data_IF_110997605038
#
_entry.id   IF_110997605038
#
_cell.length_a   1.000
_cell.length_b   1.000
_cell.length_c   1.000
_cell.angle_alpha   90.00
_cell.angle_beta   90.00
_cell.angle_gamma   90.00
#
_symmetry.space_group_name_H-M   'P 1'
#
loop_
_entity.id
_entity.type
_entity.pdbx_description
1 polymer ?
#
# COMPACT_ATOMS: atom_id res chain seq x y z
N UNK A 1 -10.51 44.50 75.44
CA UNK A 1 -11.26 43.87 74.10
C UNK A 1 -10.43 44.86 73.06
N UNK A 2 -9.50 44.43 71.65
CA UNK A 2 -9.40 45.11 71.16
C UNK A 2 -10.28 45.46 69.74
N UNK A 3 -10.48 45.86 69.00
CA UNK A 3 -11.61 45.90 67.88
C UNK A 3 -10.96 45.30 66.35
N UNK A 4 -11.72 43.96 66.23
CA UNK A 4 -10.87 43.41 65.02
C UNK A 4 -11.48 44.48 63.67
N UNK A 5 -10.34 44.81 63.05
CA UNK A 5 -10.41 45.21 61.97
C UNK A 5 -10.63 44.48 60.93
N UNK A 6 -11.95 44.67 60.57
CA UNK A 6 -12.67 43.75 59.21
C UNK A 6 -11.56 44.96 57.83
N UNK A 7 -11.49 43.50 57.42
CA UNK A 7 -10.75 44.25 55.90
C UNK A 7 -11.70 43.99 55.19
N UNK A 8 -11.69 45.91 54.17
CA UNK A 8 -12.88 45.46 53.68
C UNK A 8 -12.38 44.19 51.80
N UNK A 9 -13.50 44.00 51.86
CA UNK A 9 -13.05 43.41 50.30
C UNK A 9 -13.26 44.66 49.33
N UNK A 10 -11.88 44.17 48.65
CA UNK A 10 -11.24 45.25 47.36
C UNK A 10 -12.06 44.11 46.36
N UNK A 11 -13.25 45.06 45.39
CA UNK A 11 -13.97 43.93 44.55
C UNK A 11 -13.12 43.82 42.81
N UNK A 12 -13.39 43.32 41.74
CA UNK A 12 -12.88 43.95 40.65
C UNK A 12 -12.66 45.02 39.82
N UNK A 13 -12.31 45.71 39.46
CA UNK A 13 -12.19 46.72 38.54
C UNK A 13 -12.68 46.31 36.99
N UNK A 14 -13.22 47.08 36.15
CA UNK A 14 -13.66 46.81 35.29
C UNK A 14 -12.45 46.43 34.36
N UNK A 15 -11.29 47.48 34.50
CA UNK A 15 -10.22 46.87 33.86
C UNK A 15 -9.59 45.81 34.15
N UNK A 16 -9.65 45.56 35.08
CA UNK A 16 -8.80 44.22 35.69
C UNK A 16 -9.67 42.70 34.67
N UNK A 17 -11.04 43.34 34.83
CA UNK A 17 -11.75 42.09 33.85
C UNK A 17 -11.31 42.27 32.48
N UNK A 18 -11.22 43.31 31.67
CA UNK A 18 -10.98 43.20 30.08
C UNK A 18 -9.64 42.84 30.19
N UNK A 19 -8.94 43.04 31.27
CA UNK A 19 -7.04 42.71 30.67
C UNK A 19 -7.10 41.24 30.89
N UNK A 20 -8.09 40.65 31.99
CA UNK A 20 -7.89 39.16 32.12
C UNK A 20 -8.53 38.66 30.94
N UNK A 21 -9.38 39.18 30.59
CA UNK A 21 -10.21 38.70 29.14
C UNK A 21 -9.35 38.59 27.73
N UNK A 22 -8.75 39.72 28.02
CA UNK A 22 -7.73 40.34 26.67
C UNK A 22 -6.56 39.36 26.34
N UNK A 23 -5.58 38.87 27.94
CA UNK A 23 -5.14 37.57 27.99
C UNK A 23 -5.94 36.41 27.79
N UNK A 24 -6.66 36.03 28.40
CA UNK A 24 -7.19 34.72 27.79
C UNK A 24 -7.73 34.58 26.64
N UNK A 25 -7.86 35.51 26.14
CA UNK A 25 -8.83 35.19 24.63
C UNK A 25 -7.48 34.75 23.32
N UNK A 26 -6.20 35.63 23.98
CA UNK A 26 -4.84 35.42 22.89
C UNK A 26 -4.21 34.35 23.65
N UNK A 27 -4.61 33.32 25.05
CA UNK A 27 -4.01 32.19 24.98
C UNK A 27 -4.98 31.20 24.25
N UNK A 28 -6.54 31.40 24.30
CA UNK A 28 -7.21 30.71 23.65
C UNK A 28 -6.98 30.32 22.24
N UNK A 29 -6.90 31.88 21.68
CA UNK A 29 -6.45 31.62 20.25
C UNK A 29 -4.93 30.69 19.81
N UNK A 30 -4.07 30.87 20.67
CA UNK A 30 -2.78 30.14 20.74
C UNK A 30 -3.09 29.08 20.49
N UNK A 31 -3.43 28.23 21.63
CA UNK A 31 -4.06 26.94 21.89
C UNK A 31 -4.68 26.27 20.95
N UNK A 32 -5.95 27.31 20.38
CA UNK A 32 -6.81 26.47 19.51
C UNK A 32 -5.71 26.69 17.75
N UNK A 33 -5.31 27.43 17.82
CA UNK A 33 -4.09 27.52 16.28
C UNK A 33 -3.33 26.45 16.73
N UNK A 34 -2.93 26.59 17.45
CA UNK A 34 -1.76 24.77 18.02
C UNK A 34 -2.49 23.24 17.07
N UNK A 35 -3.47 23.60 18.49
CA UNK A 35 -4.15 22.55 18.22
C UNK A 35 -4.72 21.64 16.67
N UNK A 36 -5.30 22.71 16.34
CA UNK A 36 -5.78 23.03 14.58
C UNK A 36 -4.30 22.32 13.93
N UNK A 37 -2.94 23.48 14.22
CA UNK A 37 -2.11 22.79 13.59
C UNK A 37 -1.32 21.38 13.64
N UNK A 38 -1.30 20.27 14.52
CA UNK A 38 -1.37 18.84 15.18
C UNK A 38 -2.27 18.00 14.49
N UNK A 39 -4.04 18.49 14.48
CA UNK A 39 -4.89 17.96 13.24
C UNK A 39 -4.11 17.78 12.40
N UNK A 40 -4.17 18.88 11.70
CA UNK A 40 -3.66 18.95 10.01
C UNK A 40 -2.49 18.14 9.94
N UNK A 41 -1.51 18.51 10.70
CA UNK A 41 -0.30 17.49 10.84
C UNK A 41 -0.45 16.52 10.64
N UNK A 42 -1.26 15.43 12.11
CA UNK A 42 -1.65 14.07 12.01
C UNK A 42 -2.36 13.73 10.46
N UNK A 43 -3.33 14.55 10.11
CA UNK A 43 -4.10 13.72 8.81
C UNK A 43 -3.08 14.04 7.53
N UNK A 44 -2.09 14.34 7.40
CA UNK A 44 -1.21 14.35 6.22
C UNK A 44 -0.27 13.12 6.48
N UNK A 45 0.24 13.06 8.28
CA UNK A 45 0.82 11.86 8.48
C UNK A 45 0.00 10.63 7.84
N UNK A 46 -1.28 10.20 8.37
CA UNK A 46 -2.06 9.22 7.97
C UNK A 46 -1.66 8.71 6.60
N UNK A 47 -2.17 10.27 6.25
CA UNK A 47 -2.68 9.55 4.50
C UNK A 47 -1.23 8.95 4.21
N UNK A 48 0.03 9.93 4.12
CA UNK A 48 1.76 9.62 4.04
C UNK A 48 1.66 7.48 4.71
N UNK A 49 1.70 7.52 5.51
CA UNK A 49 1.57 5.80 6.19
C UNK A 49 0.32 4.82 5.80
N UNK A 50 -0.63 5.35 5.27
CA UNK A 50 -1.46 4.94 4.25
C UNK A 50 -0.37 4.73 2.67
N UNK A 51 -0.19 5.56 2.13
CA UNK A 51 0.60 5.39 0.95
C UNK A 51 1.64 4.29 0.57
N UNK A 52 2.61 4.23 2.10
CA UNK A 52 3.41 3.82 2.09
C UNK A 52 3.13 2.18 2.50
N UNK A 53 1.95 2.17 3.60
CA UNK A 53 1.73 0.58 3.90
C UNK A 53 0.95 -0.41 2.24
N UNK A 54 0.44 0.48 1.34
CA UNK A 54 -0.38 0.18 0.19
C UNK A 54 0.95 -0.46 -0.67
N UNK A 55 1.90 0.57 -0.67
CA UNK A 55 3.18 0.42 -1.64
C UNK A 55 4.09 -0.92 -1.18
N UNK A 56 4.00 -1.10 -0.10
CA UNK A 56 4.87 -2.18 0.94
C UNK A 56 4.04 -3.22 0.83
N UNK A 57 2.33 -3.95 1.02
CA UNK A 57 1.52 -4.73 0.23
C UNK A 57 1.89 -5.09 -1.01
N UNK A 58 1.90 -4.25 -2.08
CA UNK A 58 2.15 -4.54 -3.10
C UNK A 58 3.04 -4.91 -3.59
N UNK A 59 4.41 -4.34 -3.25
CA UNK A 59 6.18 -5.02 -3.56
C UNK A 59 5.64 -6.67 -2.73
N UNK A 60 5.50 -6.64 -1.13
CA UNK A 60 5.32 -8.07 -0.72
C UNK A 60 5.19 -9.16 -1.54
N UNK A 61 3.53 -8.61 -2.12
CA UNK A 61 2.87 -9.37 -3.66
C UNK A 61 4.10 -10.29 -4.71
N UNK A 62 4.95 -9.06 -5.28
CA UNK A 62 5.64 -9.02 -6.12
C UNK A 62 7.23 -10.05 -5.65
N UNK A 63 7.37 -9.67 -4.56
CA UNK A 63 8.66 -10.31 -4.05
C UNK A 63 8.23 -11.76 -3.87
N UNK A 64 7.35 -12.10 -3.09
CA UNK A 64 6.83 -13.92 -2.51
C UNK A 64 6.31 -14.37 -4.17
N UNK A 65 6.10 -13.70 -4.87
CA UNK A 65 5.90 -14.22 -6.39
C UNK A 65 7.09 -14.38 -6.62
N UNK A 66 7.79 -13.74 -6.65
CA UNK A 66 9.44 -14.04 -7.58
C UNK A 66 10.13 -15.03 -6.64
N UNK A 67 10.39 -14.82 -5.43
CA UNK A 67 11.12 -16.28 -4.69
C UNK A 67 10.36 -17.19 -4.57
N UNK A 68 9.27 -17.34 -5.01
CA UNK A 68 8.43 -18.64 -4.99
C UNK A 68 8.72 -19.13 -6.67
N UNK A 69 9.01 -18.85 -7.44
CA UNK A 69 9.20 -18.58 -8.77
C UNK A 69 9.87 -20.64 -8.49
N UNK A 70 9.49 -21.40 -9.76
CA UNK A 70 9.84 -22.46 -10.23
C UNK A 70 10.19 -22.78 -11.74
N UNK A 71 10.96 -23.46 -11.97
CA UNK A 71 10.88 -23.49 -13.80
C UNK A 71 10.39 -24.27 -13.97
N UNK A 72 8.92 -24.46 -13.83
CA UNK A 72 8.49 -25.32 -14.56
C UNK A 72 7.27 -24.48 -15.61
N UNK A 73 7.40 -25.04 -17.21
CA UNK A 73 6.78 -24.60 -18.68
C UNK A 73 5.23 -24.81 -18.05
N UNK A 74 4.25 -24.11 -19.02
CA UNK A 74 3.05 -24.53 -19.55
C UNK A 74 2.66 -24.70 -20.28
N UNK A 75 1.31 -25.20 -20.76
CA UNK A 75 0.42 -25.27 -21.74
C UNK A 75 -0.47 -23.95 -22.20
N UNK A 76 -0.64 -23.35 -22.54
CA UNK A 76 -1.65 -21.77 -22.89
C UNK A 76 -2.81 -22.77 -23.45
N UNK A 77 -3.66 -21.30 -23.63
CA UNK A 77 -5.06 -21.44 -23.77
C UNK A 77 -5.13 -22.31 -25.71
N UNK A 78 -4.43 -21.64 -26.44
CA UNK A 78 -3.82 -22.50 -27.93
C UNK A 78 -3.05 -23.86 -27.97
N UNK A 79 -2.77 -24.55 -26.67
CA UNK A 79 -1.33 -25.57 -26.54
C UNK A 79 -0.48 -25.19 -26.45
N UNK A 80 0.15 -24.12 -26.81
CA UNK A 80 1.50 -23.59 -26.88
C UNK A 80 2.19 -23.77 -26.00
N UNK A 81 3.28 -24.05 -25.52
CA UNK A 81 4.53 -24.16 -24.45
C UNK A 81 5.12 -22.58 -23.65
N UNK A 82 4.71 -22.07 -23.37
CA UNK A 82 5.02 -21.08 -22.84
C UNK A 82 6.27 -21.03 -21.48
N UNK A 83 7.19 -20.62 -21.65
CA UNK A 83 8.51 -20.75 -20.61
C UNK A 83 8.24 -20.65 -18.84
N UNK A 84 9.02 -20.86 -18.44
CA UNK A 84 8.84 -20.68 -16.82
C UNK A 84 8.37 -19.38 -16.35
N UNK A 85 9.29 -18.42 -16.80
CA UNK A 85 9.57 -16.70 -16.82
C UNK A 85 9.51 -16.06 -18.11
N UNK A 86 8.54 -15.45 -18.28
CA UNK A 86 8.57 -14.15 -19.09
C UNK A 86 8.69 -13.19 -19.26
N UNK A 87 8.73 -12.20 -19.62
CA UNK A 87 8.78 -11.08 -19.63
C UNK A 87 8.65 -10.20 -21.14
N UNK A 88 7.57 -9.35 -21.49
CA UNK A 88 7.80 -8.77 -23.01
C UNK A 88 7.12 -9.36 -23.99
N UNK A 89 7.06 -10.62 -23.89
CA UNK A 89 6.35 -11.89 -24.74
C UNK A 89 4.90 -11.31 -25.20
N UNK A 90 4.30 -10.74 -24.38
CA UNK A 90 2.94 -10.32 -24.47
C UNK A 90 2.84 -8.88 -23.99
N UNK A 91 2.31 -8.27 -24.93
CA UNK A 91 1.99 -6.88 -25.14
C UNK A 91 1.04 -6.24 -23.92
N UNK A 92 0.11 -7.32 -23.11
CA UNK A 92 -0.72 -6.96 -22.25
C UNK A 92 0.04 -7.46 -21.27
N UNK A 93 1.32 -7.98 -20.88
CA UNK A 93 1.71 -8.66 -20.16
C UNK A 93 3.35 -8.36 -19.39
N UNK A 94 3.39 -7.58 -18.78
CA UNK A 94 4.98 -6.94 -18.12
C UNK A 94 6.03 -8.66 -17.96
N UNK A 95 5.16 -9.23 -16.76
CA UNK A 95 5.73 -10.32 -16.04
C UNK A 95 5.46 -11.83 -16.60
N UNK A 96 5.14 -12.53 -16.88
CA UNK A 96 4.63 -13.78 -16.46
C UNK A 96 5.77 -14.81 -15.72
N UNK A 97 5.21 -15.74 -14.92
CA UNK A 97 5.55 -16.50 -14.26
C UNK A 97 5.36 -17.87 -13.95
N UNK A 98 5.96 -18.91 -13.56
CA UNK A 98 5.47 -20.11 -12.97
C UNK A 98 5.96 -19.85 -11.37
N UNK A 99 4.77 -19.76 -10.13
CA UNK A 99 5.13 -20.21 -8.73
C UNK A 99 4.71 -21.36 -8.03
N UNK A 100 5.42 -21.54 -7.24
CA UNK A 100 4.81 -22.36 -5.81
C UNK A 100 3.98 -21.39 -5.10
N UNK A 101 3.91 -22.80 -3.48
CA UNK A 101 3.97 -22.12 -2.88
C UNK A 101 2.57 -21.89 -2.00
N UNK A 102 1.13 -22.23 -3.36
CA UNK A 102 -0.09 -21.72 -3.12
C UNK A 102 -0.78 -23.20 -2.16
N UNK A 103 -0.85 -23.02 -1.33
CA UNK A 103 -0.98 -23.71 -0.02
C UNK A 103 -2.25 -24.52 -0.24
N UNK A 104 -2.49 -25.71 0.24
CA UNK A 104 -3.48 -26.76 0.31
C UNK A 104 -3.71 -27.64 1.08
N UNK A 105 -3.75 -26.88 2.45
CA UNK A 105 -3.85 -27.92 3.58
C UNK A 105 -5.53 -28.76 3.68
N UNK A 106 -6.08 -28.51 2.67
CA UNK A 106 -7.53 -29.31 3.08
C UNK A 106 -7.10 -30.98 1.73
N UNK A 107 -6.21 -30.52 1.28
CA UNK A 107 -5.69 -32.04 0.18
C UNK A 107 -6.39 -32.16 -0.52
N UNK A 108 -6.76 -30.38 -1.32
CA UNK A 108 -7.41 -31.17 -2.67
C UNK A 108 -6.86 -31.76 -3.95
N UNK A 109 -7.57 -32.31 -4.72
CA UNK A 109 -7.28 -32.96 -5.77
C UNK A 109 -6.68 -31.67 -6.94
N UNK A 110 -5.47 -30.52 -6.29
CA UNK A 110 -5.31 -29.39 -7.25
C UNK A 110 -3.89 -29.36 -7.28
N UNK A 111 -3.40 -28.68 -7.95
CA UNK A 111 -1.73 -28.01 -8.01
C UNK A 111 -1.76 -27.29 -6.71
N UNK A 112 -0.24 -27.17 -6.52
CA UNK A 112 0.56 -26.21 -5.35
C UNK A 112 1.04 -24.97 -6.36
N UNK A 113 1.39 -25.38 -7.33
CA UNK A 113 2.18 -24.43 -8.25
C UNK A 113 0.77 -23.64 -9.31
N UNK A 114 0.70 -22.21 -9.52
CA UNK A 114 0.37 -21.45 -9.49
C UNK A 114 0.86 -20.17 -10.79
N UNK A 115 0.38 -20.72 -12.15
CA UNK A 115 1.13 -19.16 -13.11
C UNK A 115 0.20 -17.97 -12.88
N UNK A 116 1.10 -16.86 -12.64
CA UNK A 116 0.96 -15.40 -12.34
C UNK A 116 1.57 -14.55 -13.26
N UNK A 117 0.87 -13.47 -13.40
CA UNK A 117 1.37 -12.27 -14.25
C UNK A 117 1.07 -11.27 -13.34
N UNK A 118 1.68 -9.97 -14.15
CA UNK A 118 1.68 -8.46 -13.76
C UNK A 118 1.72 -8.07 -14.98
N UNK A 119 0.33 -6.78 -15.07
CA UNK A 119 0.10 -5.66 -15.86
C UNK A 119 -0.05 -4.51 -15.63
N UNK A 120 0.32 -3.54 -16.38
CA UNK A 120 0.16 -2.24 -15.66
C UNK A 120 -1.23 -1.89 -16.77
N UNK A 121 -2.50 -1.75 -15.93
CA UNK A 121 -3.88 -1.40 -16.26
C UNK A 121 -4.77 -0.22 -15.75
N UNK A 122 -5.32 0.84 -16.53
CA UNK A 122 -5.73 1.62 -15.81
C UNK A 122 -4.92 2.64 -14.72
N UNK A 123 -3.72 2.92 -15.22
CA UNK A 123 -2.84 3.72 -14.01
C UNK A 123 -2.52 2.75 -12.92
N UNK A 124 -2.73 1.27 -12.75
CA UNK A 124 -2.44 0.58 -11.51
C UNK A 124 -2.07 -0.55 -12.11
N UNK A 125 -0.96 -1.09 -10.94
CA UNK A 125 -0.28 -2.60 -11.11
C UNK A 125 -2.00 -3.22 -10.63
N UNK A 126 -1.57 -4.64 -11.56
CA UNK A 126 -2.58 -5.55 -11.60
C UNK A 126 -2.03 -7.08 -11.52
N UNK A 127 -2.44 -7.75 -10.83
CA UNK A 127 -1.72 -9.18 -10.38
C UNK A 127 -2.96 -10.35 -11.23
N UNK A 128 -2.46 -10.75 -12.18
CA UNK A 128 -3.16 -11.96 -12.74
C UNK A 128 -2.67 -13.39 -12.38
N UNK A 129 -4.14 -14.20 -12.15
CA UNK A 129 -3.81 -15.50 -11.26
C UNK A 129 -4.58 -16.13 -12.40
N UNK A 130 -4.23 -17.75 -12.87
CA UNK A 130 -5.06 -19.20 -12.94
C UNK A 130 -5.15 -19.65 -12.25
N UNK A 131 -6.02 -20.30 -12.55
CA UNK A 131 -7.02 -21.39 -11.05
C UNK A 131 -6.19 -22.73 -11.35
N UNK A 132 -6.00 -22.86 -12.70
CA UNK A 132 -5.12 -24.47 -13.43
C UNK A 132 -3.40 -23.65 -13.90
N UNK A 133 -2.77 -24.68 -13.77
CA UNK A 133 -1.48 -24.79 -14.46
C UNK A 133 -1.39 -24.40 -15.55
N UNK A 134 -1.91 -25.24 -16.40
CA UNK A 134 -2.05 -25.78 -17.64
C UNK A 134 -3.37 -24.98 -18.02
N UNK A 135 -3.45 -23.80 -19.44
CA UNK A 135 -4.29 -22.95 -19.50
C UNK A 135 -5.80 -23.81 -20.14
N UNK A 136 -7.25 -23.74 -19.81
CA UNK A 136 -8.48 -24.34 -20.73
C UNK A 136 -7.98 -22.92 -21.75
N UNK A 137 -8.72 -23.56 -22.98
CA UNK A 137 -9.01 -22.60 -23.94
C UNK A 137 -9.80 -20.79 -23.63
N UNK A 138 -10.63 -20.97 -22.82
CA UNK A 138 -11.56 -20.22 -22.00
C UNK A 138 -11.02 -19.96 -20.31
N UNK A 139 -9.97 -20.08 -20.26
CA UNK A 139 -9.33 -19.67 -18.97
C UNK A 139 -9.02 -18.38 -18.64
N UNK A 140 -9.72 -17.90 -18.05
CA UNK A 140 -10.07 -16.11 -17.44
C UNK A 140 -8.60 -16.42 -16.35
N UNK A 141 -8.22 -15.29 -16.68
CA UNK A 141 -7.56 -15.13 -14.98
C UNK A 141 -8.42 -14.06 -13.54
N UNK A 142 -8.18 -14.40 -12.72
CA UNK A 142 -8.77 -13.97 -11.70
C UNK A 142 -7.46 -12.42 -11.36
N UNK A 143 -8.29 -11.18 -11.08
CA UNK A 143 -7.48 -10.31 -10.99
C UNK A 143 -7.68 -9.75 -10.33
N UNK A 144 -6.51 -8.82 -9.66
CA UNK A 144 -6.03 -8.67 -8.00
C UNK A 144 -5.14 -6.98 -8.50
N UNK A 145 -5.95 -6.22 -8.01
CA UNK A 145 -5.24 -4.75 -7.77
C UNK A 145 -3.96 -4.59 -6.79
N UNK A 146 -2.99 -4.25 -7.19
CA UNK A 146 -2.14 -4.73 -6.13
C UNK A 146 -1.91 -2.95 -5.40
N UNK A 147 -1.99 -2.25 -6.64
CA UNK A 147 -1.11 -0.72 -6.30
C UNK A 147 -1.84 0.70 -7.17
N UNK A 148 -2.42 1.38 -7.00
CA UNK A 148 -2.78 2.43 -7.65
C UNK A 148 -1.61 3.63 -8.11
N UNK A 149 -2.36 4.52 -9.17
CA UNK A 149 -0.69 5.31 -9.10
C UNK A 149 0.08 5.00 -10.09
N UNK A 150 -0.14 3.86 -10.53
CA UNK A 150 1.11 3.05 -11.60
C UNK A 150 1.26 3.44 -12.89
N UNK A 151 2.38 4.28 -13.61
CA UNK A 151 2.32 4.79 -15.00
C UNK A 151 3.06 3.60 -15.32
N UNK A 152 3.83 3.06 -14.95
CA UNK A 152 5.19 1.86 -15.52
C UNK A 152 5.45 1.12 -14.85
N UNK A 153 5.67 -0.02 -15.90
CA UNK A 153 6.66 -1.47 -14.73
C UNK A 153 7.55 -1.81 -15.67
N UNK A 154 8.83 -1.39 -15.41
CA UNK A 154 10.18 -2.05 -16.42
C UNK A 154 11.13 -3.12 -15.17
N UNK A 155 11.12 -4.68 -15.91
CA UNK A 155 11.38 -5.37 -15.14
C UNK A 155 13.18 -5.02 -16.08
N UNK A 156 14.11 -5.87 -15.24
CA UNK A 156 15.44 -6.13 -16.12
C UNK A 156 16.26 -7.71 -15.31
N UNK A 157 16.51 -8.75 -15.88
CA UNK A 157 17.13 -9.86 -15.50
C UNK A 157 18.48 -10.33 -15.42
N UNK A 158 18.77 -10.55 -14.50
CA UNK A 158 20.15 -10.89 -13.78
C UNK A 158 20.53 -12.65 -14.32
N UNK A 159 21.91 -12.37 -15.89
CA UNK A 159 21.88 -13.75 -16.68
C UNK A 159 23.45 -13.99 -15.95
N UNK A 160 23.09 -15.57 -16.40
CA UNK A 160 24.52 -16.06 -16.51
C UNK A 160 26.04 -15.79 -16.97
N UNK A 161 25.69 -14.63 -17.66
CA UNK A 161 26.93 -13.67 -18.01
C UNK A 161 27.55 -13.09 -16.80
N UNK A 162 26.56 -12.60 -15.94
CA UNK A 162 26.70 -11.64 -14.99
C UNK A 162 25.94 -10.16 -15.52
N UNK A 163 25.46 -9.87 -16.55
CA UNK A 163 25.03 -8.60 -17.09
C UNK A 163 23.23 -8.84 -16.86
N UNK A 164 23.00 -7.55 -17.24
CA UNK A 164 21.46 -7.04 -16.52
C UNK A 164 20.82 -6.94 -17.83
N UNK A 165 20.27 -7.65 -18.37
CA UNK A 165 19.08 -7.39 -19.61
C UNK A 165 17.57 -6.92 -18.99
N UNK A 166 17.34 -6.38 -19.90
CA UNK A 166 16.02 -5.54 -20.22
C UNK A 166 14.64 -6.54 -20.61
#
# INVERSE_FOLDING_TARGET
MKPAYTKRAHGFTLIELLIALAVFSVLAMLAYGGLNTMLNTRALTDQKADALRELQLAYRNVERDVDQWVPRVIRDEFGTDRPALSAGDDADMALELTRGGWRNPAGQPRSTLQRVAYAVRDNKLVRLTWLSLDRAPDAQPETQELLAGVRELRLRFFDGANQWQE
#
